data_IF_974280288073
#
_entry.id   IF_974280288073
#
_cell.length_a   1.000
_cell.length_b   1.000
_cell.length_c   1.000
_cell.angle_alpha   90.00
_cell.angle_beta   90.00
_cell.angle_gamma   90.00
#
_symmetry.space_group_name_H-M   'P 1'
#
loop_
_entity.id
_entity.type
_entity.pdbx_description
1 polymer ?
#
# COMPACT_ATOMS: atom_id res chain seq x y z
N UNK A 1 -11.48 -12.61 -6.61
CA UNK A 1 -11.45 -14.13 -6.45
C UNK A 1 -12.74 -14.86 -7.50
N UNK A 2 -12.96 -14.18 -8.75
CA UNK A 2 -13.84 -14.70 -9.72
C UNK A 2 -13.79 -14.49 -10.97
N UNK A 3 -11.98 -14.65 -10.84
CA UNK A 3 -11.41 -14.94 -12.43
C UNK A 3 -10.66 -15.85 -12.60
N UNK A 4 -10.64 -16.50 -13.95
CA UNK A 4 -10.53 -17.75 -14.05
C UNK A 4 -9.12 -17.69 -14.38
N UNK A 5 -8.16 -16.81 -14.56
CA UNK A 5 -7.27 -16.41 -14.45
C UNK A 5 -6.46 -15.31 -13.68
N UNK A 6 -5.00 -15.76 -13.61
CA UNK A 6 -4.61 -14.94 -12.70
C UNK A 6 -4.57 -13.04 -13.44
N UNK A 7 -4.63 -12.25 -13.09
CA UNK A 7 -4.79 -10.81 -13.50
C UNK A 7 -2.97 -10.48 -13.67
N UNK A 8 -2.07 -10.17 -14.54
CA UNK A 8 -1.13 -10.10 -14.97
C UNK A 8 -0.62 -8.63 -14.29
N UNK A 9 0.78 -8.67 -13.68
CA UNK A 9 1.28 -7.71 -12.25
C UNK A 9 1.18 -6.31 -12.58
N UNK A 10 1.64 -5.81 -14.02
CA UNK A 10 1.17 -4.55 -14.42
C UNK A 10 -0.29 -4.35 -14.14
N UNK A 11 -0.87 -4.80 -14.92
CA UNK A 11 -2.44 -4.56 -15.10
C UNK A 11 -3.00 -4.53 -13.80
N UNK A 12 -2.63 -5.39 -12.71
CA UNK A 12 -3.14 -4.61 -10.93
C UNK A 12 -2.41 -3.33 -10.59
N UNK A 13 -1.50 -3.52 -11.03
CA UNK A 13 -0.73 -1.68 -10.53
C UNK A 13 -1.44 -0.63 -11.36
N UNK A 14 -2.11 -0.93 -12.18
CA UNK A 14 -2.76 0.16 -13.30
C UNK A 14 -4.02 0.24 -12.53
N UNK A 15 -5.11 -0.95 -11.76
CA UNK A 15 -6.32 -0.84 -11.05
C UNK A 15 -6.01 -0.60 -9.69
N UNK A 16 -5.13 -0.60 -9.33
CA UNK A 16 -4.88 -0.16 -7.79
C UNK A 16 -4.76 1.35 -7.53
N UNK A 17 -3.81 1.77 -9.02
CA UNK A 17 -4.15 3.39 -9.25
C UNK A 17 -4.86 4.33 -9.36
N UNK A 18 -5.98 3.38 -10.25
CA UNK A 18 -7.50 4.56 -10.17
C UNK A 18 -8.45 4.16 -8.77
N UNK A 19 -7.78 2.58 -8.34
CA UNK A 19 -8.62 2.59 -7.36
C UNK A 19 -8.21 3.60 -6.17
N UNK A 20 -7.00 3.82 -5.76
CA UNK A 20 -7.03 4.52 -4.68
C UNK A 20 -7.24 5.89 -5.39
N UNK A 21 -6.99 6.48 -6.61
CA UNK A 21 -7.68 7.95 -7.05
C UNK A 21 -9.27 7.85 -6.84
N UNK A 22 -10.21 6.77 -7.06
CA UNK A 22 -11.52 6.75 -6.27
C UNK A 22 -11.57 7.10 -5.37
N UNK A 23 -11.04 6.04 -3.96
CA UNK A 23 -11.11 5.84 -2.89
C UNK A 23 -11.03 6.89 -2.11
N UNK A 24 -9.62 8.07 -2.55
CA UNK A 24 -9.51 9.04 -2.43
C UNK A 24 -10.03 10.71 -2.07
N UNK A 25 -10.86 10.48 -3.40
CA UNK A 25 -12.07 11.53 -3.86
C UNK A 25 -13.42 11.30 -3.20
N UNK A 26 -13.62 9.83 -2.78
CA UNK A 26 -15.08 9.80 -2.36
C UNK A 26 -14.53 10.48 -0.72
N UNK A 27 -13.48 10.09 -0.28
CA UNK A 27 -13.22 10.18 1.18
C UNK A 27 -13.32 11.93 1.29
N UNK A 28 -13.02 12.74 0.17
CA UNK A 28 -13.10 14.04 0.16
C UNK A 28 -14.16 14.70 -0.50
N UNK A 29 -15.45 13.73 -0.51
CA UNK A 29 -16.75 13.98 -0.88
C UNK A 29 -17.48 15.22 0.25
N UNK A 30 -17.18 15.54 1.24
CA UNK A 30 -17.60 16.74 2.10
C UNK A 30 -16.81 17.24 2.91
N UNK A 31 -16.70 18.58 3.00
CA UNK A 31 -15.57 19.52 3.57
C UNK A 31 -16.05 19.64 5.06
N UNK A 32 -15.00 19.78 5.60
CA UNK A 32 -14.93 19.62 7.11
C UNK A 32 -16.25 20.35 7.83
N UNK A 33 -17.12 20.97 7.79
CA UNK A 33 -18.16 21.69 8.65
C UNK A 33 -19.57 21.34 7.18
N UNK A 34 -19.43 20.48 6.38
CA UNK A 34 -20.61 20.17 5.58
C UNK A 34 -21.88 19.82 6.37
N UNK A 35 -21.57 19.68 7.82
CA UNK A 35 -22.56 18.84 8.65
C UNK A 35 -23.22 19.86 9.59
N UNK A 36 -24.22 20.57 9.52
CA UNK A 36 -24.98 21.48 10.22
C UNK A 36 -25.76 20.43 11.31
N UNK A 37 -26.58 19.61 11.03
CA UNK A 37 -27.22 18.88 11.70
C UNK A 37 -28.20 19.71 12.92
N UNK A 38 -28.88 20.75 12.35
CA UNK A 38 -29.61 21.60 12.77
C UNK A 38 -30.98 21.39 12.78
N UNK A 39 -31.02 21.09 14.45
CA UNK A 39 -32.45 20.35 14.25
C UNK A 39 -33.74 22.18 14.38
N UNK A 40 -33.18 22.93 14.50
CA UNK A 40 -34.38 24.07 14.27
C UNK A 40 -35.03 23.95 13.02
N UNK A 41 -34.13 24.21 12.14
CA UNK A 41 -34.50 24.63 10.53
C UNK A 41 -34.53 23.04 9.71
N UNK A 42 -34.69 22.13 10.66
CA UNK A 42 -33.96 20.67 9.69
C UNK A 42 -33.15 20.66 8.50
N UNK A 43 -32.38 21.64 8.26
CA UNK A 43 -31.04 21.39 7.13
C UNK A 43 -30.00 20.68 8.47
N UNK A 44 -29.71 19.30 7.16
CA UNK A 44 -28.78 18.18 8.24
C UNK A 44 -27.27 18.64 7.50
N UNK A 45 -27.40 18.94 6.28
CA UNK A 45 -26.03 19.72 5.69
C UNK A 45 -26.22 20.79 4.59
N UNK A 46 -24.95 20.86 4.57
CA UNK A 46 -24.64 22.49 3.47
C UNK A 46 -24.24 21.71 2.14
N UNK A 47 -25.19 22.36 0.95
CA UNK A 47 -25.06 21.41 -0.31
C UNK A 47 -24.25 22.18 -1.17
N UNK A 48 -23.74 22.96 -0.65
CA UNK A 48 -22.49 23.45 -1.29
C UNK A 48 -21.31 23.27 -0.95
N UNK A 49 -21.41 22.58 -0.04
CA UNK A 49 -20.16 21.38 0.63
C UNK A 49 -20.26 19.89 0.61
N UNK A 50 -21.18 19.49 -0.05
CA UNK A 50 -21.24 18.02 -0.72
C UNK A 50 -20.60 18.05 -2.09
N UNK A 51 -18.99 17.47 -2.48
CA UNK A 51 -18.94 16.95 -3.47
C UNK A 51 -19.14 15.40 -4.07
N UNK A 52 -19.87 15.46 -5.49
CA UNK A 52 -19.40 14.36 -6.20
C UNK A 52 -18.64 13.86 -6.59
N UNK A 53 -17.72 12.95 -6.97
CA UNK A 53 -16.58 12.59 -7.54
C UNK A 53 -16.64 12.25 -8.85
N UNK A 54 -17.63 11.55 -9.34
CA UNK A 54 -17.66 11.67 -10.55
C UNK A 54 -17.15 10.99 -11.48
N UNK A 55 -16.24 9.66 -10.94
CA UNK A 55 -15.06 9.20 -11.90
C UNK A 55 -15.60 7.94 -12.80
N UNK A 56 -15.39 8.05 -13.85
CA UNK A 56 -15.25 7.36 -15.30
C UNK A 56 -13.70 7.29 -15.32
N UNK A 57 -13.69 6.03 -14.79
CA UNK A 57 -11.88 5.32 -15.66
C UNK A 57 -12.31 4.52 -16.76
N UNK A 58 -10.98 3.08 -16.50
CA UNK A 58 -11.24 2.28 -17.12
C UNK A 58 -11.38 1.07 -16.06
N UNK A 59 -11.15 0.88 -15.10
CA UNK A 59 -11.69 0.33 -14.14
C UNK A 59 -12.87 0.42 -13.66
N UNK A 60 -12.99 1.75 -12.78
CA UNK A 60 -13.93 2.29 -12.27
C UNK A 60 -15.30 3.04 -12.78
N UNK A 61 -16.42 2.83 -12.15
CA UNK A 61 -17.08 4.21 -12.45
C UNK A 61 -18.32 4.33 -11.11
N UNK A 62 -18.01 5.98 -10.69
CA UNK A 62 -18.43 5.86 -9.07
C UNK A 62 -18.68 7.28 -9.14
N UNK A 63 -19.91 7.13 -9.29
CA UNK A 63 -20.91 8.80 -8.87
C UNK A 63 -20.19 9.16 -7.36
N UNK A 64 -20.68 8.79 -6.28
CA UNK A 64 -20.51 9.59 -4.79
C UNK A 64 -22.07 10.20 -4.63
N UNK A 65 -21.69 11.25 -3.70
CA UNK A 65 -20.32 10.95 -2.83
C UNK A 65 -20.89 10.10 -1.71
N UNK A 66 -19.78 10.29 -0.84
CA UNK A 66 -19.49 8.71 0.19
C UNK A 66 -20.76 8.89 1.32
N UNK A 67 -21.48 8.11 1.30
CA UNK A 67 -22.25 8.85 2.59
C UNK A 67 -21.93 8.34 4.17
N UNK A 68 -20.99 9.34 4.66
CA UNK A 68 -20.71 9.06 6.15
C UNK A 68 -19.66 10.85 5.76
N UNK A 69 -19.64 11.22 6.97
CA UNK A 69 -19.41 12.28 7.08
C UNK A 69 -17.73 12.42 7.04
N UNK A 70 -16.76 13.18 6.75
CA UNK A 70 -15.85 13.56 6.50
C UNK A 70 -15.02 13.25 8.03
N UNK A 71 -13.91 12.10 8.47
CA UNK A 71 -13.27 12.10 9.97
C UNK A 71 -12.49 13.33 10.04
N UNK A 72 -12.69 13.48 11.07
CA UNK A 72 -11.68 14.86 11.99
C UNK A 72 -10.15 15.13 11.34
N UNK A 73 -9.46 14.18 11.18
CA UNK A 73 -8.46 13.94 10.70
C UNK A 73 -8.59 13.99 8.71
N UNK A 74 -9.49 13.94 8.55
CA UNK A 74 -9.99 14.05 6.89
C UNK A 74 -9.76 12.78 6.10
N UNK A 75 -8.91 12.23 6.40
CA UNK A 75 -8.43 10.63 5.59
C UNK A 75 -7.82 9.70 6.49
N UNK A 76 -7.98 8.38 6.52
CA UNK A 76 -7.09 7.63 7.26
C UNK A 76 -5.56 7.60 6.28
N UNK A 77 -4.34 7.21 7.37
CA UNK A 77 -3.20 7.20 6.81
C UNK A 77 -2.97 5.43 5.87
N UNK A 78 -2.56 5.88 4.96
CA UNK A 78 -2.65 5.06 3.74
C UNK A 78 -1.14 4.52 3.72
N UNK A 79 -1.02 3.41 3.88
CA UNK A 79 0.01 2.05 4.34
C UNK A 79 -0.20 1.42 3.32
N UNK A 80 1.22 1.32 2.40
CA UNK A 80 1.47 0.15 1.40
C UNK A 80 3.05 -0.70 1.21
N UNK A 81 3.14 -1.51 1.14
CA UNK A 81 3.76 -2.98 1.10
C UNK A 81 4.59 -3.00 -0.04
N UNK A 82 4.61 -2.33 -1.13
CA UNK A 82 4.74 -2.96 -2.25
C UNK A 82 6.36 -2.28 -2.97
N UNK A 83 7.35 -3.54 -2.76
CA UNK A 83 9.07 -3.62 -3.06
C UNK A 83 8.96 -3.60 -4.15
N UNK A 84 8.14 -4.22 -5.51
CA UNK A 84 8.26 -4.17 -7.15
C UNK A 84 8.14 -2.48 -7.88
N UNK A 85 8.64 -2.66 -8.67
CA UNK A 85 9.19 -1.02 -9.70
C UNK A 85 7.25 -0.63 -9.27
N UNK A 86 6.60 -0.89 -10.11
CA UNK A 86 5.09 -0.25 -10.08
C UNK A 86 4.73 -0.46 -8.24
N UNK A 87 5.24 -1.29 -7.39
CA UNK A 87 4.55 -0.85 -6.32
C UNK A 87 5.38 0.42 -5.66
N UNK A 88 6.74 0.74 -5.80
CA UNK A 88 7.64 1.71 -5.24
C UNK A 88 6.93 2.89 -5.94
N UNK A 89 6.27 3.38 -7.30
CA UNK A 89 5.66 4.46 -7.63
C UNK A 89 4.40 4.31 -6.98
N UNK A 90 3.63 3.58 -7.43
CA UNK A 90 2.37 3.74 -6.25
C UNK A 90 2.70 4.30 -5.02
N UNK A 91 3.51 3.58 -4.26
CA UNK A 91 4.09 4.40 -2.76
C UNK A 91 4.39 5.47 -2.84
N UNK A 92 5.41 5.82 -3.70
CA UNK A 92 5.99 7.51 -3.75
C UNK A 92 4.79 8.43 -3.84
N UNK A 93 3.64 8.12 -4.97
CA UNK A 93 2.49 8.64 -5.44
C UNK A 93 1.57 9.00 -4.07
N UNK A 94 1.51 7.92 -3.18
CA UNK A 94 0.47 7.61 -1.93
C UNK A 94 0.53 7.55 -0.87
N UNK A 95 1.54 7.04 -0.16
CA UNK A 95 1.81 6.26 0.80
C UNK A 95 2.27 7.52 1.39
N UNK A 96 1.44 7.19 2.92
CA UNK A 96 1.82 7.66 3.89
C UNK A 96 2.95 7.47 4.80
N UNK A 97 3.11 5.88 4.53
CA UNK A 97 3.75 4.59 4.87
C UNK A 97 3.98 3.81 4.53
N UNK A 98 5.72 3.44 4.26
CA UNK A 98 5.55 2.05 3.90
C UNK A 98 6.39 0.98 4.61
N UNK A 99 5.69 -0.06 4.58
CA UNK A 99 5.97 -1.38 5.54
C UNK A 99 6.93 -1.93 3.62
N UNK A 100 8.51 -2.41 4.04
CA UNK A 100 9.05 -3.01 3.71
C UNK A 100 9.71 -3.64 4.65
N UNK A 101 10.51 -5.27 3.87
CA UNK A 101 11.07 -6.50 4.40
C UNK A 101 12.34 -6.43 4.15
N UNK A 102 13.54 -5.77 4.04
CA UNK A 102 14.88 -5.63 3.90
C UNK A 102 16.01 -5.86 4.77
N UNK A 103 16.11 -7.40 4.76
CA UNK A 103 17.38 -8.28 5.05
C UNK A 103 18.56 -7.97 5.47
N UNK A 104 18.80 -6.91 3.87
CA UNK A 104 20.30 -6.71 3.93
C UNK A 104 20.31 -4.84 4.01
N UNK A 105 20.96 -4.09 4.59
CA UNK A 105 21.09 -2.93 5.32
C UNK A 105 21.85 -1.86 3.86
N UNK A 106 22.45 -2.60 3.28
CA UNK A 106 22.30 -1.89 1.93
C UNK A 106 21.20 -2.18 0.47
N UNK A 107 20.35 -2.63 0.41
CA UNK A 107 19.01 -3.06 0.02
C UNK A 107 18.31 -2.03 0.54
N UNK A 108 18.11 -1.99 1.93
CA UNK A 108 17.32 -1.30 2.65
C UNK A 108 17.70 0.14 2.58
N UNK A 109 18.98 0.48 2.07
CA UNK A 109 19.51 2.11 2.05
C UNK A 109 19.08 2.71 0.54
N UNK A 110 18.75 1.56 -0.50
CA UNK A 110 19.00 1.63 -1.69
C UNK A 110 17.32 1.86 -2.38
N UNK A 111 16.85 1.41 -1.41
CA UNK A 111 15.02 1.28 -1.38
C UNK A 111 14.42 2.23 -0.72
N UNK A 112 14.98 2.69 0.43
CA UNK A 112 14.81 4.25 0.78
C UNK A 112 15.25 5.12 0.21
N UNK A 113 16.79 5.14 -0.19
CA UNK A 113 16.65 6.44 -1.60
C UNK A 113 15.85 6.53 -2.73
N UNK A 114 15.92 5.45 -3.12
CA UNK A 114 14.98 5.00 -4.42
C UNK A 114 13.20 6.07 -4.23
N UNK A 115 12.76 5.60 -3.58
CA UNK A 115 11.04 5.55 -2.88
C UNK A 115 11.11 6.66 -3.07
N UNK A 116 11.84 7.50 -1.84
CA UNK A 116 11.83 8.85 -1.50
C UNK A 116 12.03 10.08 -2.45
N UNK A 117 13.17 8.90 -3.26
CA UNK A 117 13.74 10.07 -4.79
C UNK A 117 12.52 9.92 -5.54
N UNK A 118 11.65 9.18 -5.12
CA UNK A 118 10.06 9.18 -6.71
C UNK A 118 9.19 10.24 -5.83
N UNK A 119 9.14 10.92 -4.74
CA UNK A 119 8.05 11.80 -4.36
C UNK A 119 7.67 13.11 -4.89
N UNK A 120 8.90 13.15 -5.95
CA UNK A 120 9.35 14.80 -6.38
C UNK A 120 8.17 15.09 -7.55
N UNK A 121 7.86 13.81 -8.12
CA UNK A 121 7.44 13.41 -9.34
C UNK A 121 6.02 14.08 -9.12
N UNK A 122 5.56 13.69 -8.05
CA UNK A 122 4.43 13.99 -7.60
C UNK A 122 4.12 15.12 -6.66
N UNK A 123 4.47 16.21 -6.60
CA UNK A 123 4.75 17.48 -5.83
C UNK A 123 4.58 17.00 -4.40
N UNK A 124 5.10 15.87 -3.69
CA UNK A 124 5.41 15.62 -2.67
C UNK A 124 6.94 15.48 -2.05
N UNK A 125 7.35 15.81 -0.76
CA UNK A 125 8.78 15.83 -0.55
C UNK A 125 9.04 14.46 -0.08
N UNK A 126 10.15 14.04 0.61
CA UNK A 126 10.73 12.98 1.15
C UNK A 126 10.40 12.87 2.25
N UNK A 127 9.52 13.56 3.52
CA UNK A 127 9.07 13.81 4.51
C UNK A 127 7.52 13.20 4.56
N UNK A 128 6.97 13.17 3.34
CA UNK A 128 5.78 13.10 3.28
C UNK A 128 5.33 11.50 3.48
N UNK A 129 6.56 10.71 3.28
CA UNK A 129 6.64 9.79 3.36
C UNK A 129 7.37 8.86 4.12
N UNK A 130 6.69 7.76 5.31
CA UNK A 130 7.59 6.71 6.40
C UNK A 130 7.83 5.57 5.78
N UNK A 131 9.21 5.30 6.11
CA UNK A 131 9.55 4.06 5.37
C UNK A 131 10.09 3.28 6.49
N UNK A 132 8.86 2.11 7.49
CA UNK A 132 8.93 1.43 7.97
C UNK A 132 9.74 0.07 7.75
N UNK A 133 10.89 -0.73 8.02
CA UNK A 133 11.59 -1.53 8.20
C UNK A 133 11.37 -2.68 8.81
N UNK A 134 10.48 -3.75 8.49
CA UNK A 134 10.10 -4.83 9.23
C UNK A 134 11.26 -5.55 9.96
N UNK A 135 11.53 -5.90 11.56
CA UNK A 135 12.51 -6.27 11.92
C UNK A 135 12.04 -7.72 12.87
N UNK A 136 12.32 -8.91 12.25
CA UNK A 136 12.48 -9.97 13.27
C UNK A 136 13.70 -10.68 14.50
N UNK A 137 13.28 -9.71 15.36
CA UNK A 137 14.40 -10.27 16.21
C UNK A 137 14.60 -11.81 16.55
N UNK A 138 15.48 -12.54 16.41
CA UNK A 138 15.75 -14.14 17.58
C UNK A 138 16.40 -13.59 18.58
N UNK A 139 15.63 -13.60 19.98
CA UNK A 139 16.02 -13.22 21.35
C UNK A 139 16.79 -15.15 22.03
N UNK A 140 18.27 -14.45 22.56
CA UNK A 140 18.61 -15.29 23.40
C UNK A 140 19.56 -14.91 24.75
N UNK A 141 19.54 -15.30 25.69
CA UNK A 141 20.25 -14.93 26.85
C UNK A 141 21.89 -14.64 26.24
N UNK A 142 22.34 -15.36 25.44
CA UNK A 142 23.80 -15.31 24.82
C UNK A 142 23.25 -15.49 23.52
N UNK A 143 24.22 -14.90 22.69
CA UNK A 143 24.21 -15.03 20.81
C UNK A 143 24.27 -16.11 20.71
N UNK A 144 25.07 -17.15 21.24
CA UNK A 144 24.81 -19.05 20.96
C UNK A 144 23.03 -19.25 20.90
N UNK A 145 22.65 -19.11 21.84
CA UNK A 145 21.40 -19.62 22.21
C UNK A 145 20.39 -19.30 20.89
N UNK A 146 20.93 -17.05 20.74
CA UNK A 146 20.12 -16.81 19.89
C UNK A 146 20.25 -17.49 18.42
N UNK A 147 21.31 -17.73 17.53
CA UNK A 147 22.00 -18.66 17.18
C UNK A 147 21.25 -20.14 16.54
N UNK A 148 21.50 -20.86 17.91
CA UNK A 148 20.83 -22.26 17.88
C UNK A 148 19.25 -22.03 17.67
N UNK A 149 18.35 -21.04 18.28
CA UNK A 149 16.92 -20.34 18.12
C UNK A 149 16.90 -20.05 16.16
N UNK A 150 17.44 -19.67 15.95
CA UNK A 150 17.86 -19.12 14.48
C UNK A 150 17.88 -20.11 13.57
N UNK A 151 18.41 -21.41 13.63
CA UNK A 151 18.80 -22.62 13.22
C UNK A 151 17.82 -23.52 13.02
N UNK A 152 17.11 -23.86 14.35
CA UNK A 152 16.47 -24.41 14.68
C UNK A 152 14.73 -23.91 13.73
N UNK A 153 14.87 -22.71 13.62
CA UNK A 153 13.49 -22.28 13.27
C UNK A 153 14.28 -22.47 11.49
N UNK A 154 15.08 -22.33 11.11
CA UNK A 154 15.27 -22.29 9.67
C UNK A 154 15.22 -23.74 9.44
N UNK A 155 15.32 -24.45 10.00
CA UNK A 155 15.46 -26.43 9.65
C UNK A 155 14.09 -26.75 9.69
N UNK A 156 13.27 -25.79 10.44
CA UNK A 156 11.36 -26.43 9.92
C UNK A 156 11.11 -25.67 8.56
N UNK A 157 11.77 -25.20 7.86
CA UNK A 157 11.50 -25.11 6.20
C UNK A 157 12.15 -26.74 5.84
N UNK A 158 11.02 -27.15 5.07
CA UNK A 158 11.47 -28.25 4.14
C UNK A 158 12.16 -27.63 3.06
N UNK A 159 12.66 -28.37 2.35
CA UNK A 159 14.26 -28.32 1.46
C UNK A 159 13.22 -28.40 0.00
N UNK A 160 12.71 -28.96 0.06
CA UNK A 160 12.02 -29.06 -1.34
C UNK A 160 10.88 -27.92 -1.65
N UNK A 161 10.42 -27.19 -0.17
CA UNK A 161 9.43 -26.03 0.13
C UNK A 161 10.23 -25.06 -0.59
N UNK A 162 11.32 -24.80 0.20
CA UNK A 162 12.45 -23.19 -0.18
C UNK A 162 12.98 -23.86 -1.95
N UNK A 163 12.97 -24.60 -2.19
CA UNK A 163 13.68 -25.09 -3.65
C UNK A 163 12.51 -24.51 -4.32
N UNK A 164 11.13 -25.07 -4.08
CA UNK A 164 10.13 -24.24 -4.96
C UNK A 164 10.02 -23.29 -5.14
N UNK A 165 9.66 -22.29 -4.42
CA UNK A 165 9.69 -20.81 -4.11
C UNK A 165 11.00 -20.41 -4.73
N UNK A 166 12.31 -21.12 -4.48
CA UNK A 166 13.37 -20.02 -5.25
C UNK A 166 13.12 -20.31 -6.69
N UNK A 167 12.73 -21.55 -7.02
CA UNK A 167 12.63 -21.76 -8.69
C UNK A 167 11.53 -21.04 -9.11
N UNK A 168 10.30 -20.82 -8.83
CA UNK A 168 9.17 -19.75 -8.67
C UNK A 168 9.91 -18.23 -9.07
N UNK A 169 10.83 -18.12 -8.12
CA UNK A 169 10.97 -16.51 -7.60
C UNK A 169 12.47 -16.64 -9.49
N UNK A 170 13.29 -17.04 -9.61
CA UNK A 170 14.13 -17.38 -10.67
C UNK A 170 12.97 -17.24 -11.67
N UNK A 171 12.04 -18.06 -12.10
CA UNK A 171 11.43 -18.27 -13.13
C UNK A 171 10.75 -16.60 -13.38
N UNK A 172 9.94 -16.02 -12.36
CA UNK A 172 9.46 -14.64 -12.88
C UNK A 172 10.60 -14.03 -12.87
N UNK A 173 11.84 -13.85 -12.17
CA UNK A 173 12.46 -12.73 -12.46
C UNK A 173 12.92 -13.06 -14.30
N UNK A 174 12.58 -14.01 -14.65
CA UNK A 174 13.00 -14.90 -16.39
C UNK A 174 11.87 -14.87 -17.00
N UNK A 175 10.68 -14.12 -17.06
CA UNK A 175 9.63 -14.00 -17.57
C UNK A 175 8.79 -15.23 -18.02
N UNK A 176 9.29 -16.37 -17.50
CA UNK A 176 8.61 -17.52 -18.32
C UNK A 176 7.72 -17.49 -16.75
N UNK A 177 6.42 -18.79 -17.52
CA UNK A 177 5.21 -18.71 -16.81
C UNK A 177 5.54 -19.95 -15.62
N UNK A 178 4.84 -19.45 -14.39
CA UNK A 178 4.65 -20.74 -13.41
C UNK A 178 4.68 -22.22 -13.91
N UNK A 179 4.95 -23.55 -13.28
CA UNK A 179 4.77 -24.56 -13.50
C UNK A 179 3.10 -24.56 -13.40
#
# INVERSE_FOLDING_TARGET
FNLDTHVDHAARYERAIEFFDVVAGLWDSWEEDAFLRDKESGVWFDRDKMHFLDHHGTHFHVRGPLNVSRTPQGRPVVAQAGSSEPGRELAARTADVVFTAQTELQAAREFFADVKGRTAKYGRTPDDIKIMPGITPVIGRTMAEAQEKYDELQSLLPDDVALAALARDILALRGAPAP
#
